data_IF_114996595597
#
_entry.id   IF_114996595597
#
_cell.length_a   1.000
_cell.length_b   1.000
_cell.length_c   1.000
_cell.angle_alpha   90.00
_cell.angle_beta   90.00
_cell.angle_gamma   90.00
#
_symmetry.space_group_name_H-M   'P 1'
#
loop_
_entity.id
_entity.type
_entity.pdbx_description
1 polymer ?
#
# COMPACT_ATOMS: atom_id res chain seq x y z
N UNK A 1 1.09 -5.06 11.22
CA UNK A 1 1.70 -4.96 9.71
C UNK A 1 3.28 -4.85 10.16
N UNK A 2 3.69 -5.92 8.94
CA UNK A 2 5.12 -6.55 9.13
C UNK A 2 6.45 -5.70 9.21
N UNK A 3 6.05 -5.01 7.56
CA UNK A 3 7.20 -4.12 7.66
C UNK A 3 6.58 -3.67 5.68
N UNK A 4 7.40 -2.26 6.22
CA UNK A 4 6.22 -1.31 4.89
C UNK A 4 7.93 -0.30 4.63
N UNK A 5 8.67 -0.81 3.79
CA UNK A 5 9.44 -0.12 2.39
C UNK A 5 8.85 1.00 2.04
N UNK A 6 9.19 2.22 2.55
CA UNK A 6 8.53 3.85 1.72
C UNK A 6 9.31 3.85 0.31
N UNK A 7 8.54 3.37 -0.41
CA UNK A 7 9.54 4.49 -1.79
C UNK A 7 9.82 5.81 -1.88
N UNK A 8 10.93 5.62 -1.83
CA UNK A 8 11.71 7.01 -1.78
C UNK A 8 12.36 7.84 -0.81
N UNK A 9 13.44 7.60 -1.09
CA UNK A 9 14.47 8.47 -0.59
C UNK A 9 14.81 9.94 -0.75
N UNK A 10 14.97 10.41 0.21
CA UNK A 10 14.90 12.30 0.31
C UNK A 10 15.81 12.42 -0.23
N UNK A 11 16.34 12.62 -1.72
CA UNK A 11 17.63 13.00 -2.30
C UNK A 11 17.73 14.74 -0.94
N UNK A 12 19.32 14.46 -0.76
CA UNK A 12 19.65 15.70 0.14
C UNK A 12 20.14 17.04 -1.21
N UNK A 13 20.34 16.56 -2.53
CA UNK A 13 20.82 17.71 -3.45
C UNK A 13 19.73 18.86 -3.04
N UNK A 14 18.60 18.39 -2.86
CA UNK A 14 17.29 19.54 -3.62
C UNK A 14 16.34 20.16 -2.71
N UNK A 15 17.22 20.55 -1.53
CA UNK A 15 16.29 20.37 -0.16
C UNK A 15 15.55 21.97 -0.31
N UNK A 16 15.88 23.24 -1.29
CA UNK A 16 15.78 24.34 -1.06
C UNK A 16 14.32 24.87 -2.09
N UNK A 17 13.78 23.82 -2.41
CA UNK A 17 12.36 24.16 -3.38
C UNK A 17 10.89 22.81 -3.09
N UNK A 18 10.13 22.76 -2.11
CA UNK A 18 9.53 21.68 -1.98
C UNK A 18 9.96 20.38 -1.30
N UNK A 19 9.35 19.44 -1.31
CA UNK A 19 9.50 18.03 -0.90
C UNK A 19 9.75 17.44 -2.72
N UNK A 20 10.54 17.48 -3.21
CA UNK A 20 11.24 16.63 -4.62
C UNK A 20 11.57 14.79 -3.98
N UNK A 21 10.07 14.39 -4.76
CA UNK A 21 10.22 12.99 -4.21
C UNK A 21 10.74 12.48 -5.64
N UNK A 22 11.91 11.28 -6.01
CA UNK A 22 12.20 11.06 -6.76
C UNK A 22 11.63 9.42 -6.86
N UNK A 23 11.25 9.41 -8.07
CA UNK A 23 10.28 7.95 -8.03
C UNK A 23 11.47 6.99 -9.24
N UNK A 24 11.79 5.82 -8.91
CA UNK A 24 12.28 5.03 -9.56
C UNK A 24 11.62 3.64 -9.38
N UNK A 25 11.53 2.66 -10.66
CA UNK A 25 10.79 1.88 -10.45
C UNK A 25 11.56 0.10 -10.43
N UNK A 26 12.76 0.87 -9.86
CA UNK A 26 13.85 -0.64 -9.36
C UNK A 26 13.07 -0.19 -7.53
N UNK A 27 12.53 0.69 -7.64
CA UNK A 27 11.31 0.73 -5.99
C UNK A 27 10.62 0.86 -5.61
N UNK A 28 9.83 -0.41 -6.35
CA UNK A 28 8.36 -0.36 -6.48
C UNK A 28 8.00 -0.33 -4.75
N UNK A 29 6.95 0.30 -4.23
CA UNK A 29 6.38 0.09 -3.26
C UNK A 29 5.67 -1.01 -2.57
N UNK A 30 6.01 -1.26 -1.72
CA UNK A 30 5.94 -2.54 -1.11
C UNK A 30 5.26 -2.80 0.56
N UNK A 31 4.22 -3.63 1.00
CA UNK A 31 3.66 -3.95 2.22
C UNK A 31 3.70 -5.29 2.99
N UNK A 32 4.51 -5.72 3.86
CA UNK A 32 4.32 -6.80 4.36
C UNK A 32 2.93 -7.16 5.73
N UNK A 33 2.16 -7.20 5.99
CA UNK A 33 1.29 -8.00 7.36
C UNK A 33 0.32 -8.84 6.96
N UNK A 34 -0.07 -8.78 8.30
CA UNK A 34 -1.14 -10.66 8.86
C UNK A 34 -2.87 -9.64 9.00
N UNK A 35 -3.61 -10.12 8.23
CA UNK A 35 -5.07 -9.98 8.81
C UNK A 35 -5.90 -10.98 9.66
N UNK A 36 -6.76 -10.53 10.54
CA UNK A 36 -7.91 -11.22 10.65
C UNK A 36 -9.33 -10.31 10.54
N UNK A 37 -10.21 -11.09 10.16
CA UNK A 37 -11.69 -11.05 9.81
C UNK A 37 -12.20 -11.20 10.79
N UNK A 38 -13.23 -10.86 11.85
CA UNK A 38 -14.43 -11.30 12.95
C UNK A 38 -15.83 -11.50 12.00
N UNK A 39 -16.52 -12.14 12.09
CA UNK A 39 -18.12 -11.83 12.15
C UNK A 39 -18.45 -10.59 13.13
N UNK A 40 -19.52 -10.40 12.93
CA UNK A 40 -20.09 -9.30 13.73
C UNK A 40 -21.02 -10.04 15.42
N UNK A 41 -20.62 -11.46 15.35
CA UNK A 41 -20.60 -11.86 16.84
C UNK A 41 -19.13 -12.28 17.19
N UNK A 42 -17.89 -12.15 16.70
CA UNK A 42 -17.04 -11.78 17.21
C UNK A 42 -15.82 -13.67 17.06
N UNK A 43 -16.84 -14.29 16.07
CA UNK A 43 -16.06 -14.93 15.29
C UNK A 43 -15.16 -15.18 14.23
N UNK A 44 -13.60 -15.63 14.45
CA UNK A 44 -13.06 -15.79 13.01
C UNK A 44 -13.76 -16.18 11.86
N UNK A 45 -13.24 -15.41 10.95
CA UNK A 45 -14.22 -16.21 9.67
C UNK A 45 -13.28 -16.20 8.49
N UNK A 46 -11.57 -15.32 8.82
CA UNK A 46 -10.56 -15.49 7.40
C UNK A 46 -9.40 -15.18 8.75
N UNK A 47 -8.19 -15.35 8.04
CA UNK A 47 -6.85 -15.09 8.27
C UNK A 47 -6.03 -15.24 7.66
N UNK A 48 -4.79 -14.38 7.49
CA UNK A 48 -3.76 -14.86 6.68
C UNK A 48 -2.60 -13.76 6.74
N UNK A 49 -1.64 -14.03 6.16
CA UNK A 49 -0.46 -12.99 6.21
C UNK A 49 -0.54 -12.94 4.43
N UNK A 50 0.11 -11.68 3.63
CA UNK A 50 0.04 -10.72 3.22
C UNK A 50 1.04 -10.01 2.82
N UNK A 51 1.64 -10.09 1.34
CA UNK A 51 2.58 -9.40 0.71
C UNK A 51 2.34 -9.11 -0.60
N UNK A 52 2.33 -7.57 -0.79
CA UNK A 52 1.89 -6.92 -2.05
C UNK A 52 3.08 -6.12 -2.65
N UNK A 53 2.70 -6.10 -3.69
CA UNK A 53 3.63 -5.43 -4.41
C UNK A 53 3.31 -4.86 -5.43
N UNK A 54 3.06 -3.08 -5.57
CA UNK A 54 3.01 -3.08 -7.01
C UNK A 54 3.82 -2.26 -8.11
N UNK A 55 4.03 -2.90 -9.15
CA UNK A 55 5.28 -2.38 -10.16
C UNK A 55 5.18 -1.79 -10.98
N UNK A 56 3.55 -1.51 -10.68
CA UNK A 56 2.84 -0.05 -11.95
C UNK A 56 2.17 0.67 -11.57
N UNK A 57 2.90 1.39 -10.00
CA UNK A 57 2.97 2.24 -9.55
C UNK A 57 2.97 3.72 -10.10
N UNK A 58 3.92 3.75 -11.13
CA UNK A 58 4.17 5.35 -11.80
C UNK A 58 3.22 5.16 -12.56
N UNK A 59 2.28 4.46 -13.22
CA UNK A 59 0.98 4.24 -13.56
C UNK A 59 0.10 5.03 -13.26
N UNK A 60 -0.19 4.36 -12.07
CA UNK A 60 -1.26 4.84 -11.04
C UNK A 60 -1.01 6.24 -10.64
N UNK A 61 0.17 6.63 -10.50
CA UNK A 61 0.70 7.84 -9.78
C UNK A 61 -0.16 8.66 -10.80
N UNK A 62 0.03 8.99 -11.90
CA UNK A 62 -0.61 9.66 -13.05
C UNK A 62 -1.87 10.56 -13.46
N UNK A 63 -2.72 9.38 -12.85
CA UNK A 63 -3.88 9.30 -12.85
C UNK A 63 -4.67 9.37 -11.16
N UNK A 64 -3.84 9.14 -10.36
CA UNK A 64 -4.32 9.14 -8.44
C UNK A 64 -3.64 11.02 -7.92
N UNK A 65 -4.84 11.58 -7.82
CA UNK A 65 -4.25 12.68 -6.79
C UNK A 65 -3.97 12.14 -6.09
N UNK A 66 -2.29 12.40 -6.11
CA UNK A 66 -1.79 11.75 -4.85
C UNK A 66 -2.01 13.00 -3.62
N UNK A 67 -3.13 12.69 -2.57
CA UNK A 67 -3.02 14.21 -1.45
C UNK A 67 -2.37 14.23 -1.31
N UNK A 68 -1.51 15.58 -1.23
CA UNK A 68 -0.58 16.23 -0.68
C UNK A 68 0.00 15.87 0.34
N UNK A 69 -1.82 15.86 2.18
CA UNK A 69 -1.63 15.74 2.78
C UNK A 69 -1.19 14.14 3.25
N UNK A 70 -1.58 13.59 2.48
CA UNK A 70 -1.40 11.98 2.61
C UNK A 70 -0.02 11.27 3.00
N UNK A 71 0.15 11.05 3.97
CA UNK A 71 2.00 10.52 4.38
C UNK A 71 2.20 9.08 3.97
N UNK A 72 1.59 8.57 2.82
CA UNK A 72 1.76 6.83 3.11
C UNK A 72 0.71 6.62 1.65
N UNK A 73 1.06 7.69 0.35
CA UNK A 73 -0.25 7.27 -0.12
C UNK A 73 -0.19 5.99 -0.73
N UNK A 74 1.14 5.29 -0.97
CA UNK A 74 1.35 4.13 -1.71
C UNK A 74 1.18 2.83 -1.26
N UNK A 75 1.40 3.01 0.26
CA UNK A 75 0.80 1.68 1.01
C UNK A 75 -0.60 2.20 1.15
N UNK A 76 -1.39 2.83 1.13
CA UNK A 76 -3.15 3.22 1.25
C UNK A 76 -3.14 2.59 -0.06
N UNK A 77 -2.78 2.47 -1.37
CA UNK A 77 -3.04 2.26 -2.97
C UNK A 77 -2.76 0.74 -2.56
N UNK A 78 -2.18 0.32 -1.70
CA UNK A 78 -1.78 -1.28 -1.97
C UNK A 78 -2.63 -2.04 -0.79
N UNK A 79 -3.38 -1.44 0.30
CA UNK A 79 -3.84 -1.65 1.14
C UNK A 79 -5.49 -1.66 0.24
N UNK A 80 -5.78 -0.47 -0.19
CA UNK A 80 -7.13 -1.09 -0.89
C UNK A 80 -7.00 -1.06 -2.22
N UNK A 81 -6.29 -1.99 -3.23
CA UNK A 81 -6.30 -2.75 -3.88
C UNK A 81 -6.39 -4.15 -3.32
N UNK A 82 -5.15 -4.46 -2.41
CA UNK A 82 -5.84 -5.69 -2.13
C UNK A 82 -6.95 -6.31 -1.10
N UNK A 83 -7.68 -4.88 -0.48
CA UNK A 83 -8.51 -5.22 0.26
C UNK A 83 -10.82 -5.79 -0.85
N UNK A 84 -9.68 -4.49 -1.92
CA UNK A 84 -10.79 -4.94 -3.16
C UNK A 84 -10.98 -5.91 -3.81
N UNK A 85 -10.02 -6.24 -3.92
CA UNK A 85 -9.76 -7.83 -4.56
C UNK A 85 -9.83 -9.12 -4.37
N UNK A 86 -8.98 -9.44 -2.75
CA UNK A 86 -8.72 -10.29 -1.73
C UNK A 86 -9.37 -10.40 -0.85
N UNK A 87 -9.43 -9.22 -0.01
CA UNK A 87 -10.46 -9.30 1.10
C UNK A 87 -12.06 -10.04 0.83
N UNK A 88 -12.39 -9.53 -0.24
CA UNK A 88 -13.86 -9.97 -0.33
C UNK A 88 -13.82 -11.40 -0.95
N UNK A 89 -12.34 -11.91 -1.10
CA UNK A 89 -12.82 -13.57 -1.85
C UNK A 89 -12.69 -14.27 -0.49
N UNK A 90 -11.59 -13.87 0.43
CA UNK A 90 -11.48 -14.24 1.91
C UNK A 90 -12.82 -14.50 2.67
N UNK A 91 -13.22 -13.48 2.43
CA UNK A 91 -14.74 -13.71 3.13
C UNK A 91 -15.98 -14.59 2.43
N UNK A 92 -16.10 -14.84 1.50
CA UNK A 92 -16.93 -15.01 0.33
C UNK A 92 -16.27 -16.45 0.22
N UNK A 93 -15.17 -17.45 0.44
CA UNK A 93 -15.06 -18.76 0.03
C UNK A 93 -16.23 -19.60 1.53
N UNK A 94 -16.51 -20.73 0.90
CA UNK A 94 -17.19 -21.66 1.87
C UNK A 94 -16.50 -22.19 2.68
#
# INVERSE_FOLDING_TARGET
VNDIDLAGDRSVMTSTLGDIRVYREIYPPRIAFSYQVYSPQERLVASGDVSETDLNYLNQIMGVRLRPEEEAPYVTELVRGWAANELRRAVTSP
#
